data_IF_215372568023
#
_entry.id   IF_215372568023
#
_cell.length_a   1.000
_cell.length_b   1.000
_cell.length_c   1.000
_cell.angle_alpha   90.00
_cell.angle_beta   90.00
_cell.angle_gamma   90.00
#
_symmetry.space_group_name_H-M   'P 1'
#
loop_
_entity.id
_entity.type
_entity.pdbx_description
1 polymer ?
#
# COMPACT_ATOMS: atom_id res chain seq x y z
N UNK A 1 5.39 0.11 9.48
CA UNK A 1 5.78 0.91 8.38
C UNK A 1 7.07 1.22 8.03
N UNK A 2 8.09 1.42 8.79
CA UNK A 2 9.37 1.36 8.35
C UNK A 2 10.13 0.44 7.32
N UNK A 3 9.98 -0.43 7.17
CA UNK A 3 10.16 -1.86 6.30
C UNK A 3 10.06 -1.62 4.70
N UNK A 4 8.09 -1.68 5.06
CA UNK A 4 7.91 -1.48 3.99
C UNK A 4 8.19 -0.33 2.92
N UNK A 5 8.21 1.14 3.37
CA UNK A 5 8.95 2.08 2.95
C UNK A 5 10.42 1.52 2.32
N UNK A 6 10.66 1.62 3.33
CA UNK A 6 12.44 1.16 2.29
C UNK A 6 12.20 0.11 1.49
N UNK A 7 12.08 -1.47 1.34
CA UNK A 7 11.58 -2.14 0.02
C UNK A 7 10.96 -1.05 -0.79
N UNK A 8 9.67 -0.67 -0.50
CA UNK A 8 9.08 0.25 -1.82
C UNK A 8 10.33 1.07 -2.89
N UNK A 9 10.97 2.18 -1.24
CA UNK A 9 11.82 3.27 -1.95
C UNK A 9 13.11 2.30 -3.14
N UNK A 10 13.17 1.24 -2.43
CA UNK A 10 13.98 0.25 -3.28
C UNK A 10 13.43 0.06 -4.54
N UNK A 11 12.69 -0.44 -5.13
CA UNK A 11 12.35 -0.74 -6.28
C UNK A 11 11.48 0.59 -7.08
N UNK A 12 10.75 1.36 -6.42
CA UNK A 12 10.74 3.05 -6.66
C UNK A 12 11.24 3.89 -6.09
N UNK A 13 12.46 4.66 -6.49
CA UNK A 13 13.16 5.40 -6.01
C UNK A 13 12.62 6.63 -6.10
N UNK A 14 11.66 6.75 -7.21
CA UNK A 14 10.62 8.32 -7.53
C UNK A 14 9.34 8.47 -6.03
N UNK A 15 9.05 7.19 -5.13
CA UNK A 15 7.93 7.05 -4.62
C UNK A 15 8.03 8.56 -3.00
N UNK A 16 7.08 8.97 -3.18
CA UNK A 16 6.80 9.76 -1.98
C UNK A 16 5.42 9.29 -1.59
N UNK A 17 5.64 9.02 0.02
CA UNK A 17 4.44 8.86 0.77
C UNK A 17 3.82 10.08 1.19
N UNK A 18 2.66 9.83 1.48
CA UNK A 18 1.39 10.72 2.56
C UNK A 18 2.04 10.89 3.87
N UNK A 19 1.34 11.67 4.40
CA UNK A 19 1.32 10.86 6.10
C UNK A 19 0.32 10.04 6.33
N UNK A 20 1.04 8.88 7.62
CA UNK A 20 -0.16 7.55 7.57
C UNK A 20 -1.38 8.67 8.29
N UNK A 21 -2.14 7.81 7.53
CA UNK A 21 -3.69 7.90 8.32
C UNK A 21 -3.92 6.91 8.99
N UNK A 22 -4.26 6.65 10.54
CA UNK A 22 -4.72 5.62 11.30
C UNK A 22 -5.99 5.43 10.96
N UNK A 23 -7.24 4.57 10.67
CA UNK A 23 -8.26 4.19 10.45
C UNK A 23 -8.80 3.37 11.50
N UNK A 24 -10.13 3.14 12.48
CA UNK A 24 -10.89 2.42 12.65
C UNK A 24 -11.39 1.39 11.34
N UNK A 25 -10.94 0.02 11.41
CA UNK A 25 -11.66 -0.98 10.66
C UNK A 25 -13.23 -1.00 10.76
N UNK A 26 -13.73 -1.13 9.25
CA UNK A 26 -15.06 -0.95 8.91
C UNK A 26 -15.97 -2.21 9.12
N UNK A 27 -15.53 -2.75 9.22
CA UNK A 27 -16.22 -4.39 9.30
C UNK A 27 -15.86 -5.29 11.01
N UNK A 28 -14.94 -4.71 11.57
CA UNK A 28 -14.58 -5.92 12.28
C UNK A 28 -14.35 -5.42 13.85
N UNK A 29 -14.71 -6.26 14.67
CA UNK A 29 -15.57 -5.72 16.32
C UNK A 29 -13.53 -5.83 17.00
N UNK A 30 -12.78 -5.82 16.26
CA UNK A 30 -11.24 -5.59 17.03
C UNK A 30 -11.22 -3.92 16.60
N UNK A 31 -10.49 -3.41 17.75
CA UNK A 31 -10.42 -1.61 17.91
C UNK A 31 -9.11 -1.66 17.33
N UNK A 32 -7.82 -2.61 16.99
CA UNK A 32 -7.34 -1.95 16.47
C UNK A 32 -6.78 -1.18 15.04
N UNK A 33 -6.57 -0.20 15.21
CA UNK A 33 -6.26 0.66 14.03
C UNK A 33 -5.72 0.02 12.70
N UNK A 34 -5.98 0.79 11.94
CA UNK A 34 -5.24 0.08 10.41
C UNK A 34 -4.38 1.51 10.25
N UNK A 35 -3.06 1.35 9.93
CA UNK A 35 -1.84 2.04 9.49
C UNK A 35 -2.41 2.28 8.30
N UNK A 36 -2.98 3.46 7.69
CA UNK A 36 -2.76 3.62 6.01
C UNK A 36 -2.42 4.58 5.89
N UNK A 37 -1.48 4.33 4.34
CA UNK A 37 -0.41 5.44 3.57
C UNK A 37 -0.90 5.00 2.21
N UNK A 38 -0.94 6.48 1.32
CA UNK A 38 -0.52 6.72 0.11
C UNK A 38 0.66 7.20 -0.47
N UNK A 39 1.30 6.41 -1.67
CA UNK A 39 2.10 6.41 -2.08
C UNK A 39 1.75 6.78 -3.51
N UNK A 40 2.78 7.44 -4.29
CA UNK A 40 2.59 7.98 -5.84
C UNK A 40 4.17 7.78 -6.38
N UNK A 41 4.17 7.13 -7.06
CA UNK A 41 5.76 6.46 -7.44
C UNK A 41 5.34 6.84 -9.16
N UNK A 42 6.47 6.91 -9.88
CA UNK A 42 7.12 6.79 -11.43
C UNK A 42 7.89 5.53 -11.56
N UNK A 43 7.17 5.05 -12.82
CA UNK A 43 8.00 3.98 -12.96
C UNK A 43 7.57 3.73 -15.07
N UNK A 44 8.97 3.27 -15.05
CA UNK A 44 8.80 2.81 -17.44
C UNK A 44 8.32 1.52 -17.03
N UNK A 45 7.76 0.95 -16.10
CA UNK A 45 7.01 -0.70 -16.09
C UNK A 45 5.37 -0.17 -16.26
N UNK A 46 5.34 -1.56 -16.97
CA UNK A 46 4.03 -1.25 -17.22
C UNK A 46 2.95 -1.92 -16.12
N UNK A 47 1.58 -1.92 -16.14
CA UNK A 47 0.76 -2.18 -15.11
C UNK A 47 0.89 -3.45 -14.34
N UNK A 48 1.55 -4.58 -15.21
CA UNK A 48 1.05 -6.08 -15.07
C UNK A 48 2.60 -5.70 -14.44
N UNK A 49 3.56 -5.50 -14.66
CA UNK A 49 4.90 -5.75 -14.05
C UNK A 49 4.94 -5.26 -12.80
N UNK A 50 4.35 -3.83 -13.00
CA UNK A 50 4.06 -3.12 -11.37
C UNK A 50 2.94 -4.18 -10.19
N UNK A 51 2.23 -4.57 -10.99
CA UNK A 51 1.27 -5.79 -10.09
C UNK A 51 2.25 -6.54 -9.69
N UNK A 52 2.76 -7.14 -10.65
CA UNK A 52 3.83 -8.27 -9.70
C UNK A 52 4.51 -7.66 -8.90
N UNK A 53 5.71 -6.76 -9.18
CA UNK A 53 6.53 -6.36 -8.20
C UNK A 53 5.82 -6.19 -6.68
N UNK A 54 4.63 -5.23 -6.47
CA UNK A 54 3.60 -4.90 -5.40
C UNK A 54 3.37 -6.57 -4.92
N UNK A 55 2.47 -7.59 -5.46
CA UNK A 55 2.42 -8.90 -4.80
C UNK A 55 3.54 -9.13 -5.00
N UNK A 56 4.66 -9.93 -5.56
CA UNK A 56 6.41 -9.61 -4.55
C UNK A 56 6.74 -9.28 -3.86
N UNK A 57 6.44 -7.99 -2.85
CA UNK A 57 6.44 -7.67 -1.96
C UNK A 57 5.73 -7.55 -1.03
N UNK A 58 4.37 -7.95 -1.20
CA UNK A 58 3.20 -8.08 -0.09
C UNK A 58 3.94 -10.02 0.19
N UNK A 59 4.18 -10.77 -0.91
CA UNK A 59 4.62 -12.34 -0.05
C UNK A 59 6.19 -12.32 0.29
N UNK A 60 6.95 -10.82 0.06
CA UNK A 60 8.44 -11.04 0.90
C UNK A 60 8.20 -10.30 1.92
N UNK A 61 7.06 -9.92 2.72
CA UNK A 61 6.67 -8.69 3.62
C UNK A 61 5.82 -9.65 4.78
N UNK A 62 6.01 -11.43 3.99
CA UNK A 62 5.23 -12.21 5.14
C UNK A 62 4.03 -12.70 5.00
N UNK A 63 3.90 -12.91 3.45
CA UNK A 63 2.52 -13.90 3.04
C UNK A 63 3.20 -15.19 2.60
N UNK A 64 3.72 -16.33 4.25
CA UNK A 64 3.65 -17.24 3.84
C UNK A 64 3.01 -18.44 5.16
N UNK A 65 2.54 -19.30 4.81
CA UNK A 65 1.81 -20.54 5.87
C UNK A 65 2.75 -20.72 7.18
N UNK A 66 4.02 -20.69 6.82
CA UNK A 66 5.11 -20.73 8.07
C UNK A 66 5.86 -20.13 8.41
N UNK A 67 5.45 -18.94 8.73
CA UNK A 67 5.79 -17.56 9.26
C UNK A 67 4.95 -17.63 10.76
N UNK A 68 4.33 -18.53 11.38
CA UNK A 68 3.84 -18.29 12.88
C UNK A 68 4.47 -17.86 13.57
N UNK A 69 5.74 -18.12 13.59
CA UNK A 69 7.10 -18.05 14.81
C UNK A 69 7.38 -16.85 14.97
N UNK A 70 7.30 -16.15 13.78
CA UNK A 70 8.11 -14.23 14.20
C UNK A 70 7.55 -13.10 14.37
N UNK A 71 6.00 -13.24 14.22
CA UNK A 71 5.26 -12.43 14.57
C UNK A 71 4.92 -11.17 13.39
N UNK A 72 5.61 -10.98 12.46
CA UNK A 72 5.87 -10.25 10.90
C UNK A 72 5.21 -10.25 9.62
N UNK A 73 3.78 -10.44 9.65
CA UNK A 73 3.05 -9.77 8.86
C UNK A 73 1.64 -9.11 8.97
N UNK A 74 2.19 -7.86 8.11
CA UNK A 74 1.08 -6.80 7.97
C UNK A 74 1.01 -5.81 7.18
N UNK A 75 1.67 -6.09 5.76
CA UNK A 75 1.54 -4.88 4.59
C UNK A 75 0.60 -5.28 3.37
N UNK A 76 -0.59 -4.61 3.05
CA UNK A 76 -0.82 -5.27 1.97
C UNK A 76 -1.19 -3.75 0.59
N UNK A 77 -0.46 -4.08 -0.22
CA UNK A 77 -0.48 -2.87 -0.96
C UNK A 77 -1.50 -3.03 -2.04
N UNK A 78 -2.18 -2.30 -2.55
CA UNK A 78 -2.96 -2.07 -3.42
C UNK A 78 -2.84 -0.60 -4.21
N UNK A 79 -2.69 -1.30 -5.83
CA UNK A 79 -2.26 0.32 -7.00
C UNK A 79 -3.57 0.59 -6.81
N UNK A 80 -4.32 1.40 -6.80
CA UNK A 80 -5.42 1.87 -6.86
C UNK A 80 -5.58 2.93 -8.62
N UNK A 81 -4.57 3.32 -8.92
CA UNK A 81 -4.90 4.47 -10.13
C UNK A 81 -3.20 3.87 -11.06
N UNK A 82 -3.43 3.62 -11.95
CA UNK A 82 -1.83 3.61 -12.83
C UNK A 82 -1.91 4.51 -14.41
N UNK A 83 -1.35 5.72 -14.12
CA UNK A 83 -0.95 6.49 -15.18
C UNK A 83 -2.43 7.13 -15.20
N UNK A 84 -3.44 6.86 -16.57
CA UNK A 84 -5.24 7.69 -16.04
C UNK A 84 -5.93 6.59 -16.10
N UNK A 85 -5.53 5.69 -15.48
CA UNK A 85 -6.92 4.61 -15.81
C UNK A 85 -6.61 4.25 -13.93
N UNK A 86 -8.02 4.20 -13.90
CA UNK A 86 -8.85 3.87 -12.32
C UNK A 86 -8.57 2.51 -12.48
N UNK A 87 -7.69 1.33 -11.41
CA UNK A 87 -8.06 0.25 -11.33
C UNK A 87 -9.08 -0.03 -10.26
N UNK A 88 -8.99 0.56 -9.28
CA UNK A 88 -10.11 0.65 -7.57
C UNK A 88 -10.90 1.77 -7.46
N UNK A 89 -11.57 1.66 -8.31
CA UNK A 89 -12.69 3.30 -8.07
C UNK A 89 -13.61 3.28 -6.36
N UNK A 90 -13.71 1.98 -6.13
CA UNK A 90 -14.42 1.51 -5.16
C UNK A 90 -13.32 2.41 -4.15
N UNK A 91 -11.88 1.76 -3.93
CA UNK A 91 -11.40 2.36 -2.95
C UNK A 91 -10.50 3.78 -2.95
N UNK A 92 -10.66 4.50 -4.44
CA UNK A 92 -10.37 5.76 -4.16
C UNK A 92 -11.95 6.10 -3.55
N UNK A 93 -12.61 6.01 -3.12
CA UNK A 93 -13.72 6.79 -2.43
C UNK A 93 -13.62 6.69 -0.81
N UNK A 94 -12.36 6.09 -0.85
CA UNK A 94 -12.21 5.93 1.03
C UNK A 94 -11.85 7.06 1.65
N UNK A 95 -12.07 7.65 2.98
CA UNK A 95 -11.89 9.30 2.97
C UNK A 95 -10.29 9.10 3.32
N UNK A 96 -9.52 8.46 3.57
CA UNK A 96 -8.28 8.63 3.71
C UNK A 96 -7.38 8.65 2.56
N UNK A 97 -8.01 8.38 1.64
CA UNK A 97 -7.65 8.16 0.10
C UNK A 97 -7.91 9.21 -0.40
N UNK A 98 -8.96 9.94 -0.23
CA UNK A 98 -9.19 11.63 -0.65
C UNK A 98 -8.27 12.51 -0.16
N UNK A 99 -8.49 12.16 1.62
CA UNK A 99 -7.08 13.01 2.09
C UNK A 99 -5.81 13.00 1.69
N UNK A 100 -5.40 11.82 1.03
CA UNK A 100 -3.92 11.65 0.60
C UNK A 100 -3.71 11.64 -0.42
N UNK A 101 -4.66 12.07 -1.34
CA UNK A 101 -4.36 13.15 -2.88
C UNK A 101 -4.49 14.21 -2.42
N UNK A 102 -4.98 14.55 -1.98
CA UNK A 102 -5.12 15.92 -1.66
C UNK A 102 -3.88 16.64 -1.04
N UNK A 103 -3.12 16.21 -0.19
CA UNK A 103 -1.79 16.13 0.41
C UNK A 103 -0.70 15.87 -0.78
N UNK A 104 -1.00 15.23 -1.83
CA UNK A 104 0.00 15.10 -3.07
C UNK A 104 -0.52 16.05 -4.40
N UNK A 105 -1.09 16.88 -3.75
CA UNK A 105 -1.14 17.66 -4.76
C UNK A 105 -0.40 19.02 -4.55
#
# INVERSE_FOLDING_TARGET
MTFAREQLRKCFPSIRFTAEQETKPLVFRNPAFFSNQLAVFFTDADEQEVISQLKEMEKSAGRCPSDKLDEKICLDIDLLVFDRRVLKPDDLKRAYVEKGLEELK
#
